data_IF_646743716577
#
_entry.id   IF_646743716577
#
_cell.length_a   1.000
_cell.length_b   1.000
_cell.length_c   1.000
_cell.angle_alpha   90.00
_cell.angle_beta   90.00
_cell.angle_gamma   90.00
#
_symmetry.space_group_name_H-M   'P 1'
#
loop_
_entity.id
_entity.type
_entity.pdbx_description
1 polymer ?
#
# COMPACT_ATOMS: atom_id res chain seq x y z
N UNK A 1 0.23 -25.74 15.22
CA UNK A 1 1.56 -26.86 15.13
C UNK A 1 2.38 -26.56 13.59
N UNK A 2 3.39 -25.89 13.53
CA UNK A 2 4.32 -25.44 12.88
C UNK A 2 4.59 -27.04 11.84
N UNK A 3 4.98 -26.86 10.68
CA UNK A 3 5.41 -27.75 10.40
C UNK A 3 7.18 -28.13 9.86
N UNK A 4 7.64 -28.73 11.02
CA UNK A 4 8.59 -28.91 11.30
C UNK A 4 9.96 -30.10 10.08
N UNK A 5 8.76 -30.48 9.80
CA UNK A 5 9.66 -31.68 8.46
C UNK A 5 9.25 -31.13 7.33
N UNK A 6 10.74 -30.84 6.81
CA UNK A 6 10.95 -30.27 5.28
C UNK A 6 10.42 -31.29 4.54
N UNK A 7 10.08 -32.61 4.61
CA UNK A 7 9.78 -32.83 2.92
C UNK A 7 7.75 -32.93 2.88
N UNK A 8 7.27 -31.95 3.81
CA UNK A 8 5.97 -31.59 4.29
C UNK A 8 6.02 -30.20 4.16
N UNK A 9 6.62 -29.41 2.82
CA UNK A 9 6.96 -27.88 3.08
C UNK A 9 5.84 -28.44 1.11
N UNK A 10 5.46 -27.35 0.87
CA UNK A 10 4.91 -26.66 -0.12
C UNK A 10 6.32 -27.09 -1.30
N UNK A 11 6.25 -28.05 -2.29
CA UNK A 11 7.19 -28.29 -2.81
C UNK A 11 6.84 -27.32 -4.16
N UNK A 12 7.87 -26.23 -4.29
CA UNK A 12 7.10 -25.01 -5.03
C UNK A 12 7.54 -25.45 -6.53
N UNK A 13 7.08 -25.98 -7.48
CA UNK A 13 6.91 -26.87 -9.05
C UNK A 13 7.55 -25.42 -9.59
N UNK A 14 9.08 -25.29 -10.11
CA UNK A 14 9.62 -24.30 -10.92
C UNK A 14 8.40 -24.13 -12.39
N UNK A 15 7.77 -25.13 -12.95
CA UNK A 15 7.62 -25.58 -13.77
C UNK A 15 5.78 -24.55 -13.70
N UNK A 16 5.13 -24.62 -12.76
CA UNK A 16 4.12 -23.94 -12.05
C UNK A 16 4.08 -22.27 -12.06
N UNK A 17 5.58 -22.11 -11.11
CA UNK A 17 6.07 -20.60 -11.36
C UNK A 17 6.26 -19.82 -12.91
N UNK A 18 7.23 -21.02 -13.13
CA UNK A 18 6.98 -20.51 -14.83
C UNK A 18 5.73 -20.29 -15.55
N UNK A 19 4.92 -20.89 -15.70
CA UNK A 19 3.57 -20.73 -16.26
C UNK A 19 2.53 -19.36 -15.69
N UNK A 20 2.79 -19.58 -14.30
CA UNK A 20 2.31 -18.15 -13.43
C UNK A 20 3.02 -16.79 -13.79
N UNK A 21 4.28 -16.51 -14.20
CA UNK A 21 4.78 -15.47 -14.83
C UNK A 21 5.01 -15.09 -16.05
N UNK A 22 4.65 -16.04 -17.21
CA UNK A 22 4.22 -16.06 -18.47
C UNK A 22 3.08 -15.49 -18.50
N UNK A 23 1.93 -15.93 -18.17
CA UNK A 23 0.53 -15.57 -17.61
C UNK A 23 0.49 -14.06 -17.41
N UNK A 24 1.31 -13.62 -16.58
CA UNK A 24 1.38 -12.43 -16.23
C UNK A 24 1.85 -11.29 -17.20
N UNK A 25 2.48 -12.00 -18.37
CA UNK A 25 3.73 -10.92 -19.18
C UNK A 25 2.73 -10.58 -20.75
N UNK A 26 1.85 -11.53 -21.15
CA UNK A 26 1.10 -11.53 -22.22
C UNK A 26 -0.40 -10.89 -21.92
N UNK A 27 -0.99 -10.71 -21.04
CA UNK A 27 -2.64 -10.09 -21.13
C UNK A 27 -2.18 -8.52 -20.65
N UNK A 28 -1.49 -7.81 -21.56
CA UNK A 28 -1.85 -6.36 -22.50
C UNK A 28 -3.25 -6.64 -22.88
N UNK A 29 -4.03 -6.22 -22.43
CA UNK A 29 -5.52 -6.18 -23.27
C UNK A 29 -6.48 -7.16 -22.91
N UNK A 30 -7.24 -7.73 -22.15
CA UNK A 30 -8.55 -7.49 -22.26
C UNK A 30 -9.83 -7.21 -20.86
N UNK A 31 -10.50 -6.66 -21.14
CA UNK A 31 -11.60 -6.52 -20.06
C UNK A 31 -11.95 -7.24 -18.71
N UNK A 32 -11.53 -6.32 -17.66
CA UNK A 32 -12.35 -6.98 -16.43
C UNK A 32 -13.34 -7.11 -16.27
N UNK A 33 -14.27 -8.17 -16.32
CA UNK A 33 -15.79 -8.30 -16.05
C UNK A 33 -16.51 -7.80 -14.90
N UNK A 34 -16.58 -6.44 -14.29
CA UNK A 34 -17.29 -6.25 -13.23
C UNK A 34 -18.18 -6.85 -12.72
N UNK A 35 -17.72 -7.77 -11.67
CA UNK A 35 -18.36 -7.96 -10.47
C UNK A 35 -18.67 -7.16 -9.71
N UNK A 36 -19.07 -6.29 -9.42
CA UNK A 36 -20.03 -5.44 -8.40
C UNK A 36 -20.05 -5.98 -7.07
N UNK A 37 -18.67 -6.37 -6.21
CA UNK A 37 -19.50 -6.91 -4.85
C UNK A 37 -19.19 -5.40 -3.80
N UNK A 38 -20.43 -4.98 -3.99
CA UNK A 38 -20.83 -3.87 -3.25
C UNK A 38 -20.68 -4.23 -1.59
N UNK A 39 -19.21 -4.26 -1.21
CA UNK A 39 -19.24 -4.04 0.45
C UNK A 39 -19.26 -2.93 0.62
N UNK A 40 -20.53 -2.50 1.56
CA UNK A 40 -21.39 -1.43 2.00
C UNK A 40 -20.05 -1.15 3.31
N UNK A 41 -19.25 -0.43 3.25
CA UNK A 41 -18.11 0.46 3.82
C UNK A 41 -19.44 0.94 4.80
N UNK A 42 -19.04 0.71 6.13
CA UNK A 42 -19.52 1.61 7.27
C UNK A 42 -18.89 2.46 7.35
N UNK A 43 -18.95 3.51 7.54
CA UNK A 43 -18.42 4.99 7.09
C UNK A 43 -17.45 5.11 8.44
N UNK A 44 -16.39 4.56 8.79
CA UNK A 44 -15.26 5.79 9.57
C UNK A 44 -14.38 5.89 8.97
N UNK A 45 -14.54 6.64 7.85
CA UNK A 45 -13.73 6.92 6.66
C UNK A 45 -12.37 8.10 7.66
N UNK A 46 -11.03 7.54 7.51
CA UNK A 46 -10.22 8.80 7.95
C UNK A 46 -10.59 9.78 7.77
N UNK A 47 -10.91 10.72 8.66
CA UNK A 47 -11.31 12.25 8.64
C UNK A 47 -9.84 12.97 7.46
N UNK A 48 -8.63 12.15 7.65
CA UNK A 48 -7.61 12.84 7.34
C UNK A 48 -7.11 11.78 6.49
N UNK A 49 -6.30 11.49 5.35
CA UNK A 49 -5.54 10.65 4.74
C UNK A 49 -5.08 10.88 3.18
N UNK A 50 -4.01 9.94 2.68
CA UNK A 50 -3.61 10.74 1.30
C UNK A 50 -4.84 10.06 0.04
N UNK A 51 -5.80 9.40 0.73
CA UNK A 51 -6.85 8.82 -0.59
C UNK A 51 -7.20 10.39 -0.67
N UNK A 52 -7.47 11.35 -0.07
CA UNK A 52 -8.22 12.67 -0.69
C UNK A 52 -7.12 13.65 -1.29
N UNK A 53 -5.91 13.59 -0.95
CA UNK A 53 -4.71 14.46 -1.89
C UNK A 53 -4.51 13.59 -3.85
N UNK A 54 -4.63 12.30 -3.16
CA UNK A 54 -4.11 11.53 -4.54
C UNK A 54 -5.30 10.06 -4.72
N UNK A 55 -5.63 10.11 -5.89
CA UNK A 55 -6.56 8.83 -6.25
C UNK A 55 -5.38 7.91 -7.08
N UNK A 56 -5.11 7.14 -6.26
CA UNK A 56 -3.58 6.32 -6.36
C UNK A 56 -4.31 5.47 -7.67
N UNK A 57 -5.22 5.33 -7.48
CA UNK A 57 -5.66 3.81 -8.72
C UNK A 57 -5.73 4.83 -10.32
N UNK A 58 -5.36 6.24 -10.38
CA UNK A 58 -5.51 6.76 -11.79
C UNK A 58 -3.69 6.69 -12.17
N UNK A 59 -2.96 5.67 -11.65
CA UNK A 59 -1.63 5.64 -11.84
C UNK A 59 -1.28 4.16 -12.65
N UNK A 60 -1.18 4.20 -13.75
CA UNK A 60 -0.79 2.77 -14.31
C UNK A 60 0.47 2.42 -14.25
N UNK A 61 1.36 3.10 -13.56
CA UNK A 61 3.07 3.10 -12.83
C UNK A 61 3.21 3.13 -11.54
N UNK A 62 3.48 2.18 -10.56
CA UNK A 62 3.95 2.92 -9.10
C UNK A 62 5.06 3.64 -9.17
N UNK A 63 6.11 3.93 -9.78
CA UNK A 63 7.10 4.61 -9.63
C UNK A 63 6.50 5.48 -10.64
N UNK A 64 5.59 6.42 -10.91
CA UNK A 64 5.03 7.75 -11.64
C UNK A 64 3.87 8.09 -9.94
N UNK A 65 3.49 7.69 -9.07
CA UNK A 65 2.96 7.65 -8.60
C UNK A 65 3.86 8.40 -7.14
N UNK A 66 4.95 7.39 -6.81
CA UNK A 66 5.93 7.56 -6.06
C UNK A 66 6.44 9.44 -6.16
N UNK A 67 6.84 9.29 -7.84
CA UNK A 67 7.22 10.62 -7.80
C UNK A 67 6.46 11.51 -7.82
N UNK A 68 5.27 11.59 -8.12
CA UNK A 68 4.12 12.96 -7.94
C UNK A 68 3.83 12.90 -6.74
N UNK A 69 3.88 11.96 -6.09
CA UNK A 69 3.46 12.26 -4.27
C UNK A 69 4.94 12.70 -3.15
N UNK A 70 6.22 12.35 -3.69
CA UNK A 70 7.65 13.03 -3.41
C UNK A 70 7.39 13.93 -3.89
N UNK A 71 7.56 14.77 -4.89
CA UNK A 71 6.79 16.43 -4.94
C UNK A 71 6.06 16.73 -4.59
N UNK A 72 4.60 16.28 -3.97
CA UNK A 72 4.16 17.45 -3.04
C UNK A 72 4.38 17.36 -2.05
N UNK A 73 4.98 16.15 -1.36
CA UNK A 73 5.41 16.24 0.00
C UNK A 73 6.86 17.18 0.32
N UNK A 74 7.32 17.50 -1.26
CA UNK A 74 8.47 18.42 -1.38
C UNK A 74 7.92 19.88 -1.06
N UNK A 75 6.77 19.72 -1.88
CA UNK A 75 6.31 20.83 -2.07
C UNK A 75 5.52 21.75 -0.32
N UNK A 76 5.04 21.16 -0.01
CA UNK A 76 4.74 21.16 1.35
C UNK A 76 5.54 21.63 2.20
N UNK A 77 6.51 20.80 2.40
CA UNK A 77 8.04 21.28 3.04
C UNK A 77 8.67 22.56 2.67
N UNK A 78 8.67 22.69 1.24
CA UNK A 78 9.06 24.10 0.90
C UNK A 78 8.30 25.14 1.23
N UNK A 79 7.03 24.96 1.48
CA UNK A 79 5.88 26.05 1.88
C UNK A 79 6.32 26.56 3.02
N UNK A 80 6.77 25.26 4.30
CA UNK A 80 6.98 26.09 5.38
C UNK A 80 8.90 26.22 5.48
N UNK A 81 9.62 25.98 4.70
CA UNK A 81 10.87 26.56 4.74
C UNK A 81 11.35 27.78 4.52
N UNK A 82 12.34 28.60 4.66
CA UNK A 82 12.69 29.62 4.32
C UNK A 82 13.55 29.17 2.79
N UNK A 83 13.63 30.35 1.68
CA UNK A 83 14.46 30.23 0.98
C UNK A 83 15.65 29.38 0.74
N UNK A 84 16.36 29.41 1.84
CA UNK A 84 17.46 28.95 1.49
C UNK A 84 17.89 27.37 2.34
N UNK A 85 16.42 26.70 2.61
CA UNK A 85 16.37 25.47 3.00
C UNK A 85 15.26 24.51 2.16
N UNK A 86 15.00 25.38 1.09
CA UNK A 86 14.09 24.33 0.30
C UNK A 86 14.67 23.73 -0.72
N UNK A 87 14.46 22.59 -1.07
CA UNK A 87 15.13 21.82 -2.12
C UNK A 87 14.47 22.22 -3.35
N UNK A 88 15.19 21.97 -3.83
CA UNK A 88 15.14 22.33 -5.94
C UNK A 88 15.88 21.53 -6.54
N UNK A 89 15.61 21.25 -7.90
CA UNK A 89 16.38 20.12 -8.99
C UNK A 89 15.26 18.85 -8.63
N UNK A 90 16.01 17.75 -8.97
CA UNK A 90 15.83 16.65 -9.34
C UNK A 90 15.07 15.86 -7.78
N UNK A 91 14.20 15.08 -7.39
CA UNK A 91 14.08 13.86 -6.24
C UNK A 91 15.52 13.12 -5.93
N UNK A 92 15.16 13.14 -4.53
CA UNK A 92 16.72 12.67 -3.87
C UNK A 92 15.81 11.33 -3.80
N UNK A 93 16.51 10.50 -3.55
CA UNK A 93 16.37 8.71 -3.03
C UNK A 93 15.85 8.87 -1.78
N UNK A 94 16.20 9.62 -0.66
CA UNK A 94 15.14 9.58 0.09
C UNK A 94 13.77 10.50 0.30
N UNK A 95 13.57 10.98 -0.46
CA UNK A 95 12.28 11.73 -0.35
C UNK A 95 11.08 10.83 -1.28
N UNK A 96 11.78 9.73 -2.61
CA UNK A 96 11.08 8.84 -2.98
C UNK A 96 10.36 7.69 -1.65
N UNK A 97 11.94 6.93 -1.19
CA UNK A 97 11.32 6.26 0.05
C UNK A 97 10.72 7.21 1.00
N UNK A 98 10.22 8.60 1.73
CA UNK A 98 9.24 8.42 2.61
C UNK A 98 8.20 8.91 1.49
N UNK A 99 7.43 9.05 0.50
CA UNK A 99 6.46 8.80 -0.55
C UNK A 99 6.30 7.16 -0.47
N UNK A 100 6.87 6.70 -0.58
CA UNK A 100 6.93 4.86 -0.14
C UNK A 100 6.34 4.53 1.04
N UNK A 101 6.51 4.88 1.79
CA UNK A 101 6.32 4.55 3.39
C UNK A 101 5.04 5.08 3.25
N UNK A 102 4.60 6.41 2.77
CA UNK A 102 3.58 7.27 2.97
C UNK A 102 2.42 6.59 2.41
N UNK A 103 2.40 6.28 1.02
CA UNK A 103 1.68 4.88 0.34
C UNK A 103 1.67 4.04 1.35
N UNK A 104 2.65 2.81 1.72
CA UNK A 104 2.42 1.92 2.29
C UNK A 104 1.37 1.91 3.59
N UNK A 105 1.49 2.77 4.52
CA UNK A 105 1.06 3.40 5.52
C UNK A 105 -0.69 3.89 5.58
N UNK A 106 -0.77 4.35 4.18
CA UNK A 106 -2.11 4.52 3.97
C UNK A 106 -2.84 3.56 3.59
N UNK A 107 -2.31 2.59 2.77
CA UNK A 107 -2.81 1.39 2.12
C UNK A 107 -3.09 0.52 3.54
N UNK A 108 -2.56 0.39 4.18
CA UNK A 108 -2.53 -0.11 6.13
C UNK A 108 -3.55 0.57 6.90
N UNK A 109 -3.29 1.57 6.81
CA UNK A 109 -4.56 2.63 7.33
C UNK A 109 -5.71 2.57 6.50
N UNK A 110 -5.89 2.21 5.53
CA UNK A 110 -7.59 1.88 4.79
C UNK A 110 -7.48 0.49 5.15
N UNK A 111 -7.14 -0.37 4.49
CA UNK A 111 -7.14 -2.53 4.49
C UNK A 111 -7.16 -2.32 6.15
N UNK A 112 -6.80 -1.95 7.40
CA UNK A 112 -5.96 -2.81 8.52
C UNK A 112 -6.48 -1.81 9.84
N UNK A 113 -7.82 -0.55 9.20
CA UNK A 113 -8.10 0.42 9.76
C UNK A 113 -8.79 0.17 11.26
N UNK A 114 -9.40 -1.02 11.19
CA UNK A 114 -10.25 -2.01 12.83
C UNK A 114 -8.90 -2.20 13.52
N UNK A 115 -8.40 -2.99 13.00
CA UNK A 115 -7.26 -3.73 13.65
C UNK A 115 -6.00 -2.36 14.34
N UNK A 116 -5.83 -1.47 13.20
CA UNK A 116 -4.61 -0.10 13.71
C UNK A 116 -5.57 0.23 14.68
N UNK A 117 -6.80 0.46 14.74
CA UNK A 117 -7.63 1.35 15.99
C UNK A 117 -7.75 0.49 17.31
N UNK A 118 -7.99 -0.42 16.91
CA UNK A 118 -7.96 -1.86 18.21
C UNK A 118 -6.46 -1.90 18.93
N UNK A 119 -5.73 -2.07 18.01
CA UNK A 119 -3.88 -1.68 18.69
C UNK A 119 -3.36 -0.10 19.42
N UNK A 120 -4.55 1.08 18.97
CA UNK A 120 -3.78 1.98 19.35
C UNK A 120 -5.19 2.31 20.88
N UNK A 121 -5.99 1.69 21.12
CA UNK A 121 -6.77 1.59 22.17
C UNK A 121 -6.52 1.40 23.29
N UNK A 122 -6.04 1.60 24.64
CA UNK A 122 -5.31 1.22 25.50
C UNK A 122 -6.91 0.21 26.38
N UNK A 123 -7.42 -0.38 26.06
CA UNK A 123 -8.89 -1.02 26.39
C UNK A 123 -9.18 -2.09 25.52
N UNK A 124 -8.23 -2.69 24.61
CA UNK A 124 -8.64 -3.56 23.67
C UNK A 124 -7.57 -4.79 23.89
N UNK A 125 -8.44 -5.55 25.16
CA UNK A 125 -8.00 -7.18 25.24
C UNK A 125 -7.26 -7.84 24.24
N UNK A 126 -6.30 -7.83 24.09
CA UNK A 126 -4.82 -8.19 22.70
C UNK A 126 -5.80 -9.51 22.29
N UNK A 127 -6.63 -9.05 21.12
CA UNK A 127 -7.51 -10.33 20.74
C UNK A 127 -6.42 -11.23 19.89
N UNK A 128 -6.06 -12.52 20.54
CA UNK A 128 -5.55 -13.47 20.50
C UNK A 128 -6.34 -14.21 19.60
N UNK A 129 -5.69 -13.90 18.33
CA UNK A 129 -5.73 -14.73 17.08
C UNK A 129 -6.08 -16.15 16.87
N UNK A 130 -6.91 -16.87 17.77
CA UNK A 130 -7.49 -17.92 17.89
C UNK A 130 -8.41 -17.96 18.09
N UNK A 131 -9.48 -18.27 17.35
CA UNK A 131 -10.41 -18.48 17.10
C UNK A 131 -10.90 -19.89 17.96
N UNK A 132 -11.68 -20.19 18.83
CA UNK A 132 -11.70 -21.74 19.78
C UNK A 132 -12.92 -22.17 18.90
#
# INVERSE_FOLDING_TARGET
MWIADEQKWPHWDQQEQAAAYEQMTSDEQTTCKTTVVTTVHNKSSPQHGLHLIIDMNRYNRYNKLLRVLAYVLRFVKNCSSPKTERYQGSLIVRELHAAEMKVIQNCQATAFHEEIHNMRSPSSARLTLVKK
#
